data_IF_801322429284
#
_entry.id   IF_801322429284
#
_cell.length_a   1.000
_cell.length_b   1.000
_cell.length_c   1.000
_cell.angle_alpha   90.00
_cell.angle_beta   90.00
_cell.angle_gamma   90.00
#
_symmetry.space_group_name_H-M   'P 1'
#
loop_
_entity.id
_entity.type
_entity.pdbx_description
1 polymer ?
#
# COMPACT_ATOMS: atom_id res chain seq x y z
N UNK A 1 0.92 -5.03 15.49
CA UNK A 1 0.54 -4.23 14.09
C UNK A 1 0.31 -5.33 13.42
N UNK A 2 -0.77 -5.36 12.22
CA UNK A 2 -1.64 -6.01 11.50
C UNK A 2 -0.54 -5.70 9.96
N UNK A 3 -0.58 -7.08 9.74
CA UNK A 3 -0.24 -7.37 8.10
C UNK A 3 -0.20 -6.56 7.00
N UNK A 4 -1.72 -5.98 7.16
CA UNK A 4 -2.73 -5.05 6.32
C UNK A 4 -2.05 -3.57 6.24
N UNK A 5 -1.73 -3.16 8.09
CA UNK A 5 -1.56 -2.00 8.46
C UNK A 5 0.23 -1.17 7.04
N UNK A 6 0.42 -2.21 6.53
CA UNK A 6 2.14 -1.50 5.52
C UNK A 6 1.56 -1.20 4.48
N UNK A 7 1.91 0.08 3.76
CA UNK A 7 1.43 0.86 3.07
C UNK A 7 1.97 0.60 1.58
N UNK A 8 2.37 -0.94 1.66
CA UNK A 8 2.59 -1.43 0.46
C UNK A 8 3.10 -3.30 0.05
N UNK A 9 3.32 -3.84 -0.34
CA UNK A 9 3.81 -5.09 -0.89
C UNK A 9 5.28 -5.24 -1.97
N UNK A 10 6.11 -6.15 -1.59
CA UNK A 10 7.04 -6.54 -2.91
C UNK A 10 6.95 -7.63 -2.83
N UNK A 11 6.68 -8.50 -4.39
CA UNK A 11 6.96 -9.70 -4.82
C UNK A 11 8.66 -10.01 -4.68
N UNK A 12 8.95 -11.31 -4.70
CA UNK A 12 10.22 -12.03 -4.58
C UNK A 12 10.33 -13.57 -5.19
N UNK A 13 10.93 -13.79 -5.95
CA UNK A 13 10.90 -15.06 -6.74
C UNK A 13 11.65 -15.87 -5.63
N UNK A 14 10.85 -17.03 -4.67
CA UNK A 14 11.43 -17.99 -4.00
C UNK A 14 11.08 -19.48 -4.12
N UNK A 15 11.31 -20.45 -4.63
CA UNK A 15 11.35 -21.66 -4.68
C UNK A 15 10.44 -22.49 -5.28
N UNK A 16 10.91 -21.61 -7.20
CA UNK A 16 10.10 -21.58 -7.82
C UNK A 16 8.97 -20.79 -8.13
N UNK A 17 8.20 -20.05 -7.24
CA UNK A 17 6.82 -19.24 -7.13
C UNK A 17 7.06 -18.06 -6.69
N UNK A 18 6.17 -17.15 -7.15
CA UNK A 18 6.68 -15.93 -6.76
C UNK A 18 5.68 -15.82 -5.00
N UNK A 19 6.45 -15.05 -4.23
CA UNK A 19 5.90 -14.72 -3.14
C UNK A 19 5.86 -12.93 -2.65
N UNK A 20 4.63 -12.85 -1.93
CA UNK A 20 5.08 -11.46 -1.36
C UNK A 20 5.57 -11.51 0.14
N UNK A 21 6.02 -10.04 0.05
CA UNK A 21 6.16 -9.63 1.65
C UNK A 21 5.98 -8.52 2.18
N UNK A 22 4.86 -8.21 2.94
CA UNK A 22 4.68 -6.58 3.64
C UNK A 22 5.88 -5.37 3.35
N UNK A 23 5.44 -4.45 2.66
CA UNK A 23 6.56 -3.03 2.68
C UNK A 23 7.20 -2.91 1.43
N UNK A 24 8.20 -1.92 1.55
CA UNK A 24 9.25 -2.04 0.21
C UNK A 24 10.32 -2.87 0.07
N UNK A 25 11.22 -2.60 -1.31
CA UNK A 25 11.96 -3.55 -1.69
C UNK A 25 13.10 -3.44 -0.52
N UNK A 26 13.55 -4.94 0.47
CA UNK A 26 14.77 -4.68 1.04
C UNK A 26 15.79 -4.75 0.74
N UNK A 27 17.12 -4.65 1.29
CA UNK A 27 18.37 -5.04 0.44
C UNK A 27 18.69 -5.95 0.43
N UNK A 28 19.34 -6.41 -0.72
CA UNK A 28 19.86 -7.62 -0.98
C UNK A 28 20.27 -8.31 0.51
N UNK A 29 20.24 -9.67 0.21
CA UNK A 29 20.02 -10.80 1.31
C UNK A 29 19.33 -10.35 2.27
N UNK A 30 19.06 -9.40 2.48
CA UNK A 30 17.99 -8.65 3.98
C UNK A 30 17.33 -10.06 4.29
N UNK A 31 17.05 -10.42 5.58
CA UNK A 31 15.78 -11.79 5.98
C UNK A 31 14.62 -11.22 5.72
N UNK A 32 13.65 -11.55 5.06
CA UNK A 32 11.75 -10.85 5.26
C UNK A 32 11.26 -11.94 5.60
N UNK A 33 9.87 -11.50 6.01
CA UNK A 33 9.01 -12.91 6.19
C UNK A 33 7.97 -12.73 4.72
N UNK A 34 7.71 -13.59 4.82
CA UNK A 34 6.87 -13.85 3.29
C UNK A 34 5.09 -13.57 3.86
N UNK A 35 4.36 -13.32 3.41
CA UNK A 35 2.77 -13.05 3.65
C UNK A 35 2.64 -14.67 3.97
N UNK A 36 2.92 -15.53 3.57
CA UNK A 36 2.58 -17.02 3.87
C UNK A 36 3.26 -17.47 4.84
N UNK A 37 4.07 -16.53 5.27
CA UNK A 37 4.76 -17.18 6.54
C UNK A 37 6.30 -17.99 6.69
N UNK A 38 6.65 -17.94 5.55
CA UNK A 38 8.07 -18.37 5.07
C UNK A 38 8.86 -17.69 5.54
N UNK A 39 10.24 -17.71 5.58
CA UNK A 39 11.65 -17.17 6.17
C UNK A 39 12.22 -16.84 4.57
N UNK A 40 12.45 -15.82 3.75
CA UNK A 40 13.32 -15.92 2.80
C UNK A 40 14.16 -14.80 2.80
N UNK A 41 15.43 -14.53 2.08
CA UNK A 41 16.16 -13.75 2.01
C UNK A 41 16.10 -13.16 0.86
N UNK A 42 15.18 -11.61 0.71
CA UNK A 42 14.92 -10.59 -0.06
C UNK A 42 16.41 -10.92 -1.21
N UNK A 43 16.01 -10.99 -2.27
CA UNK A 43 17.02 -10.59 -3.28
C UNK A 43 16.39 -9.28 -4.10
N UNK A 44 17.50 -8.56 -4.20
CA UNK A 44 17.25 -7.39 -5.18
C UNK A 44 17.68 -7.38 -6.92
N UNK A 45 16.46 -8.00 -7.54
CA UNK A 45 16.43 -8.66 -8.87
C UNK A 45 15.67 -7.39 -9.67
N UNK A 46 16.60 -7.46 -10.81
CA UNK A 46 15.83 -6.48 -11.82
C UNK A 46 14.65 -7.88 -11.97
N UNK A 47 13.08 -7.10 -12.31
CA UNK A 47 11.76 -8.13 -12.56
C UNK A 47 12.19 -7.92 -14.11
N UNK A 48 12.46 -8.86 -14.19
CA UNK A 48 13.41 -9.37 -15.66
C UNK A 48 11.81 -10.15 -16.32
N UNK A 49 11.36 -10.20 -18.02
CA UNK A 49 10.08 -10.39 -18.32
C UNK A 49 9.89 -11.82 -18.08
N UNK A 50 10.79 -13.02 -17.88
CA UNK A 50 10.44 -14.79 -17.59
C UNK A 50 9.95 -14.58 -15.59
N UNK A 51 10.13 -13.77 -14.87
CA UNK A 51 9.79 -14.37 -13.29
C UNK A 51 8.48 -13.59 -13.53
N UNK A 52 7.50 -12.46 -13.96
CA UNK A 52 6.49 -13.01 -14.21
C UNK A 52 5.69 -14.01 -14.75
N UNK A 53 6.45 -14.69 -15.02
CA UNK A 53 5.72 -15.66 -15.81
C UNK A 53 5.22 -17.13 -14.76
N UNK A 54 6.32 -16.71 -13.37
CA UNK A 54 6.37 -17.68 -12.82
C UNK A 54 4.74 -17.71 -11.54
N UNK A 55 4.15 -18.92 -11.05
CA UNK A 55 2.99 -18.68 -10.52
C UNK A 55 3.16 -18.46 -9.43
N UNK A 56 2.47 -17.55 -9.07
CA UNK A 56 1.82 -17.20 -7.58
C UNK A 56 1.84 -17.90 -6.36
N UNK A 57 2.23 -17.93 -5.24
CA UNK A 57 1.95 -18.39 -4.14
C UNK A 57 0.53 -18.48 -3.80
N UNK A 58 -0.26 -18.46 -3.85
CA UNK A 58 -2.23 -18.53 -3.09
C UNK A 58 -1.93 -17.72 -2.21
N UNK A 59 -1.72 -18.36 -1.17
CA UNK A 59 -1.29 -17.61 0.11
C UNK A 59 -1.21 -15.73 0.21
N UNK A 60 0.15 -15.70 -0.75
CA UNK A 60 0.78 -14.22 -0.60
C UNK A 60 0.06 -13.45 -1.91
N UNK A 61 -1.05 -14.05 -2.71
CA UNK A 61 -1.70 -13.09 -4.03
C UNK A 61 -3.23 -13.03 -3.29
N UNK A 62 -3.33 -13.89 -2.03
CA UNK A 62 -4.54 -13.51 -0.94
C UNK A 62 -4.41 -12.46 -0.57
N UNK A 63 -3.34 -12.47 0.25
CA UNK A 63 -3.30 -11.47 0.95
C UNK A 63 -2.45 -10.11 0.59
N UNK A 64 -1.78 -10.22 -0.60
CA UNK A 64 -1.99 -9.09 -1.67
C UNK A 64 -3.15 -8.30 -2.07
N UNK A 65 -4.22 -9.08 -2.44
CA UNK A 65 -5.37 -8.79 -2.75
C UNK A 65 -5.96 -7.90 -1.69
N UNK A 66 -6.07 -7.99 -0.19
CA UNK A 66 -6.23 -7.77 0.81
C UNK A 66 -5.86 -6.74 1.71
N UNK A 67 -4.42 -6.06 0.92
CA UNK A 67 -3.62 -4.82 1.18
C UNK A 67 -3.92 -4.11 0.05
N UNK A 68 -4.59 -4.84 -1.46
CA UNK A 68 -4.97 -3.18 -2.35
C UNK A 68 -6.25 -2.90 -2.07
N UNK A 69 -7.13 -4.13 -1.58
CA UNK A 69 -8.34 -3.76 -0.86
C UNK A 69 -8.52 -2.60 -0.09
N UNK A 70 -7.87 -3.00 0.92
CA UNK A 70 -7.54 -1.87 2.03
C UNK A 70 -7.02 -0.33 1.71
N UNK A 71 -6.08 -0.54 0.68
CA UNK A 71 -5.51 1.14 0.42
C UNK A 71 -6.50 1.74 -0.02
N UNK A 72 -7.18 0.96 -1.31
CA UNK A 72 -8.34 1.70 -1.95
C UNK A 72 -9.42 2.41 -0.69
N UNK A 73 -9.82 1.72 -0.25
CA UNK A 73 -10.90 2.11 1.07
C UNK A 73 -10.02 3.36 1.96
N UNK A 74 -8.75 3.29 1.95
CA UNK A 74 -8.45 4.06 3.07
C UNK A 74 -8.56 5.22 1.77
N UNK A 75 -7.48 5.52 0.49
CA UNK A 75 -7.87 6.43 -0.64
C UNK A 75 -9.28 7.10 -0.41
N UNK A 76 -10.45 5.90 -0.41
CA UNK A 76 -11.44 6.74 -0.64
C UNK A 76 -12.15 7.44 0.77
N UNK A 77 -11.62 7.10 1.76
CA UNK A 77 -12.12 7.53 3.22
C UNK A 77 -11.37 9.12 2.99
N UNK A 78 -9.83 9.18 2.85
CA UNK A 78 -9.15 10.53 2.26
C UNK A 78 -10.21 11.24 1.46
N UNK A 79 -10.15 10.74 0.34
CA UNK A 79 -10.81 11.52 -0.20
C UNK A 79 -12.43 12.06 -0.13
N UNK A 80 -12.91 11.64 0.68
CA UNK A 80 -14.41 11.81 0.83
C UNK A 80 -14.14 12.78 2.29
N UNK A 81 -13.12 12.95 3.16
CA UNK A 81 -12.57 13.25 4.09
C UNK A 81 -11.99 14.85 3.60
N UNK A 82 -11.31 15.15 2.53
CA UNK A 82 -10.89 15.95 1.68
C UNK A 82 -12.22 16.95 0.92
N UNK A 83 -13.36 15.94 0.56
CA UNK A 83 -14.23 16.85 -0.14
C UNK A 83 -14.55 17.77 1.28
N UNK A 84 -14.80 17.08 2.28
CA UNK A 84 -16.18 17.72 3.13
C UNK A 84 -14.97 19.05 4.24
N UNK A 85 -14.08 18.97 3.89
CA UNK A 85 -12.98 20.22 3.41
C UNK A 85 -12.97 21.62 2.75
N UNK A 86 -14.13 20.67 1.26
CA UNK A 86 -13.41 21.49 0.37
C UNK A 86 -15.03 22.77 0.17
N UNK A 87 -15.96 22.35 0.68
CA UNK A 87 -17.27 23.46 0.67
C UNK A 87 -17.23 24.28 2.19
N UNK A 88 -16.07 24.30 3.28
CA UNK A 88 -15.92 24.74 3.90
C UNK A 88 -15.03 25.64 3.79
N UNK A 89 -15.36 27.00 3.83
CA UNK A 89 -14.61 28.58 4.09
C UNK A 89 -13.89 28.00 4.85
N UNK A 90 -12.45 28.20 5.26
CA UNK A 90 -11.24 28.37 6.87
C UNK A 90 -12.48 28.88 7.72
N UNK A 91 -12.64 28.39 8.65
CA UNK A 91 -13.52 29.51 10.03
C UNK A 91 -11.94 30.55 10.08
N UNK A 92 -12.62 31.61 9.85
CA UNK A 92 -11.67 32.77 9.44
C UNK A 92 -11.42 34.00 8.53
N UNK A 93 -12.38 33.23 7.49
CA UNK A 93 -12.87 34.24 6.50
C UNK A 93 -13.79 35.32 6.73
N UNK A 94 -14.45 35.65 7.69
CA UNK A 94 -15.41 36.83 8.11
C UNK A 94 -14.35 37.84 8.68
N UNK A 95 -13.32 38.08 8.85
CA UNK A 95 -12.59 39.52 9.53
C UNK A 95 -11.58 40.09 8.69
N UNK A 96 -11.98 39.90 7.11
CA UNK A 96 -11.38 40.53 5.94
C UNK A 96 -12.01 41.50 5.70
N UNK A 97 -13.39 41.37 5.26
CA UNK A 97 -14.44 42.16 4.41
C UNK A 97 -15.78 42.22 5.12
N UNK A 98 -16.22 43.32 5.08
CA UNK A 98 -17.03 44.06 6.58
C UNK A 98 -18.42 43.03 6.01
N UNK A 99 -19.09 43.13 6.99
CA UNK A 99 -19.97 42.58 7.30
C UNK A 99 -21.22 42.87 5.64
N UNK A 100 -21.73 42.24 5.05
CA UNK A 100 -22.88 42.85 3.89
C UNK A 100 -23.47 43.89 4.35
N UNK A 101 -23.71 45.31 3.79
CA UNK A 101 -24.68 45.95 4.43
C UNK A 101 -26.40 45.72 4.04
N UNK A 102 -27.20 46.46 4.94
CA UNK A 102 -28.60 46.16 5.49
C UNK A 102 -29.33 45.49 4.18
#
# INVERSE_FOLDING_TARGET
MSVYDFPGYTWLPFEGKRHAYPGAAKRDKEPVTLFCQLAASAWAYELGALERLWPECDICREMVGKVVDHRSALRERARDTFHVYGDRPPYGWISRHGAPPP
#
